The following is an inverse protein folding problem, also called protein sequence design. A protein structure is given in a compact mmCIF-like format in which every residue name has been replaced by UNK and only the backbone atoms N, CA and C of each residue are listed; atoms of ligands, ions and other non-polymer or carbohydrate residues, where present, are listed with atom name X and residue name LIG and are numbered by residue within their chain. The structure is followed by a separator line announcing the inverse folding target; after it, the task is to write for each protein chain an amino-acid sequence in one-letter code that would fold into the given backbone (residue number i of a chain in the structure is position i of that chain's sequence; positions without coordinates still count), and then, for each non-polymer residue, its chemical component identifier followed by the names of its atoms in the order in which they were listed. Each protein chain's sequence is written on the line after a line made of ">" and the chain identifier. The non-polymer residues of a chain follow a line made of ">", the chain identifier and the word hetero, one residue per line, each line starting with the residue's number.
data_IF_888272048198
#
_entry.id   IF_888272048198
#
_cell.length_a   1.000
_cell.length_b   1.000
_cell.length_c   1.000
_cell.angle_alpha   90.00
_cell.angle_beta   90.00
_cell.angle_gamma   90.00
#
_symmetry.space_group_name_H-M   'P 1'
#
loop_
_entity.id
_entity.type
_entity.pdbx_description
1 polymer ?
#
# COMPACT_ATOMS: atom_id res chain seq x y z
N UNK A 1 26.27 -76.66 32.12
CA UNK A 1 27.09 -76.39 31.11
C UNK A 1 27.51 -74.59 31.78
N UNK A 2 28.91 -73.68 31.20
CA UNK A 2 29.43 -73.03 32.07
C UNK A 2 29.87 -71.98 31.42
N UNK A 3 30.12 -70.69 32.45
CA UNK A 3 31.01 -69.55 32.30
C UNK A 3 30.74 -68.49 31.10
N UNK A 4 31.45 -67.35 31.04
CA UNK A 4 32.33 -66.46 31.93
C UNK A 4 31.73 -64.95 31.70
N UNK A 5 31.92 -64.05 33.19
CA UNK A 5 32.30 -62.92 33.59
C UNK A 5 32.67 -61.75 32.58
N UNK A 6 32.09 -60.81 33.08
CA UNK A 6 33.17 -59.01 32.94
C UNK A 6 32.48 -58.40 32.71
N UNK A 7 32.79 -56.73 32.94
CA UNK A 7 32.77 -55.29 32.68
C UNK A 7 34.30 -54.99 32.60
N UNK A 8 35.16 -53.57 32.25
CA UNK A 8 34.15 -52.36 31.21
C UNK A 8 34.71 -52.62 30.15
N UNK A 9 36.03 -51.70 29.88
CA UNK A 9 36.43 -49.86 30.84
C UNK A 9 35.84 -48.69 30.19
N UNK A 10 36.77 -47.89 30.09
CA UNK A 10 36.99 -46.28 29.46
C UNK A 10 37.73 -45.93 28.87
N UNK A 11 36.95 -44.64 27.83
CA UNK A 11 38.16 -43.47 27.83
C UNK A 11 39.50 -43.21 27.29
N UNK A 12 40.11 -42.66 25.88
CA UNK A 12 40.73 -42.30 25.52
C UNK A 12 40.49 -41.21 24.88
N UNK A 13 41.27 -39.84 24.74
CA UNK A 13 42.03 -39.15 24.80
C UNK A 13 42.73 -39.34 23.02
N UNK A 14 43.40 -38.39 22.30
CA UNK A 14 44.01 -36.65 22.53
C UNK A 14 43.74 -36.11 21.25
N UNK A 15 43.58 -35.00 20.89
CA UNK A 15 44.23 -33.80 21.34
C UNK A 15 45.49 -33.43 20.60
N UNK A 16 45.52 -32.46 19.15
CA UNK A 16 46.61 -31.73 18.86
C UNK A 16 45.69 -30.47 18.19
N UNK A 17 45.96 -29.18 17.66
CA UNK A 17 47.06 -27.98 18.75
C UNK A 17 47.71 -27.70 17.19
N UNK A 18 47.57 -26.70 16.38
CA UNK A 18 47.96 -25.31 16.28
C UNK A 18 47.22 -24.50 16.05
N UNK A 19 47.10 -23.77 16.62
CA UNK A 19 47.81 -22.10 16.17
C UNK A 19 47.65 -21.63 15.28
N UNK A 20 47.60 -19.80 15.34
CA UNK A 20 47.17 -18.87 16.28
C UNK A 20 46.78 -17.66 15.16
N UNK A 21 45.81 -16.58 15.63
CA UNK A 21 45.65 -15.94 14.85
C UNK A 21 45.19 -14.47 16.42
N UNK A 22 46.02 -13.37 16.20
CA UNK A 22 45.60 -12.49 17.21
C UNK A 22 44.19 -11.86 16.50
N UNK A 23 43.21 -10.95 17.49
CA UNK A 23 43.28 -10.20 19.07
C UNK A 23 42.65 -9.25 18.76
N UNK A 24 41.34 -8.65 18.98
CA UNK A 24 40.69 -7.61 19.34
C UNK A 24 39.29 -8.03 20.03
N UNK A 25 39.01 -7.53 21.51
CA UNK A 25 37.87 -7.49 21.97
C UNK A 25 37.05 -6.24 21.48
N UNK A 26 36.05 -6.46 21.40
CA UNK A 26 34.89 -5.52 21.59
C UNK A 26 34.56 -5.14 22.71
N UNK A 27 34.83 -3.58 22.89
CA UNK A 27 34.22 -3.05 23.92
C UNK A 27 32.88 -2.89 24.27
N UNK A 28 32.31 -3.34 25.62
CA UNK A 28 30.86 -3.54 25.89
C UNK A 28 30.30 -2.11 25.75
N UNK A 29 29.89 -1.50 24.59
CA UNK A 29 29.02 -0.81 23.77
C UNK A 29 28.00 -0.36 25.43
N UNK A 30 27.86 0.90 25.81
CA UNK A 30 26.43 0.78 27.00
C UNK A 30 25.42 1.18 26.49
N UNK A 31 24.44 0.48 26.31
CA UNK A 31 22.90 0.94 25.98
C UNK A 31 22.73 1.99 26.84
N UNK A 32 22.23 2.63 25.37
CA UNK A 32 21.54 4.32 25.47
C UNK A 32 20.40 4.00 26.87
N UNK A 33 20.60 5.80 27.51
CA UNK A 33 19.21 5.45 28.20
C UNK A 33 18.00 5.70 27.38
N UNK A 34 17.14 5.06 28.15
CA UNK A 34 15.67 5.45 28.07
C UNK A 34 14.99 6.61 28.59
N UNK A 35 15.52 7.85 27.54
CA UNK A 35 15.08 8.90 28.05
C UNK A 35 13.67 9.41 27.25
N UNK A 36 12.75 10.10 28.03
CA UNK A 36 11.44 9.99 27.81
C UNK A 36 11.71 10.69 26.79
N UNK A 37 11.37 11.22 25.48
CA UNK A 37 10.94 11.75 24.39
C UNK A 37 9.07 11.40 24.51
N UNK A 38 8.62 12.93 25.16
CA UNK A 38 7.68 13.52 25.78
C UNK A 38 6.56 13.48 24.10
N UNK A 39 5.56 13.40 24.16
CA UNK A 39 4.52 13.14 23.22
C UNK A 39 3.87 14.44 22.40
N UNK A 40 4.67 14.35 21.11
CA UNK A 40 4.09 15.22 20.39
C UNK A 40 3.42 14.04 18.89
N UNK A 41 2.05 14.03 19.58
CA UNK A 41 1.00 13.10 18.14
C UNK A 41 0.85 14.21 17.69
N UNK A 42 0.93 14.16 16.22
CA UNK A 42 0.16 15.13 15.70
C UNK A 42 -1.29 14.47 15.62
N UNK A 43 -2.48 15.66 16.37
CA UNK A 43 -3.60 15.19 16.38
C UNK A 43 -4.27 14.95 15.06
N UNK A 44 -4.92 13.55 15.13
CA UNK A 44 -5.11 12.58 13.87
C UNK A 44 -6.31 14.30 13.15
N UNK A 45 -6.30 14.34 12.00
CA UNK A 45 -7.00 15.41 11.29
C UNK A 45 -8.45 14.69 10.76
N UNK A 46 -9.42 14.46 12.03
CA UNK A 46 -10.55 13.78 12.02
C UNK A 46 -11.25 14.88 11.16
N UNK A 47 -11.79 14.10 9.98
CA UNK A 47 -12.52 14.85 9.14
C UNK A 47 -13.68 15.65 9.85
N UNK A 48 -14.19 16.79 9.62
CA UNK A 48 -14.59 17.63 10.46
C UNK A 48 -15.95 17.69 11.53
N UNK A 49 -15.87 17.67 12.74
CA UNK A 49 -16.76 17.76 13.51
C UNK A 49 -18.27 18.24 13.37
N UNK A 50 -18.94 17.04 12.84
CA UNK A 50 -20.68 17.33 12.09
C UNK A 50 -20.87 15.67 11.72
N UNK A 51 -19.98 14.67 10.76
CA UNK A 51 -20.66 13.58 10.18
C UNK A 51 -20.86 12.74 11.51
N UNK A 52 -22.14 12.17 12.11
CA UNK A 52 -22.67 11.29 12.72
C UNK A 52 -23.26 10.52 11.64
N UNK A 53 -22.12 9.28 10.83
CA UNK A 53 -22.00 8.18 10.27
C UNK A 53 -22.45 8.57 8.50
N UNK A 54 -22.25 7.58 7.96
CA UNK A 54 -22.30 7.49 6.22
C UNK A 54 -23.84 7.71 5.78
N UNK A 55 -23.84 7.65 4.72
CA UNK A 55 -24.98 6.72 3.35
C UNK A 55 -25.20 5.24 3.59
N UNK A 56 -25.47 4.61 3.69
CA UNK A 56 -26.04 2.95 3.12
C UNK A 56 -24.86 2.53 1.98
N UNK A 57 -25.24 3.12 0.92
CA UNK A 57 -23.83 3.03 -0.08
C UNK A 57 -22.71 2.87 0.54
N UNK A 58 -22.20 3.82 1.10
CA UNK A 58 -20.61 3.43 1.96
C UNK A 58 -20.69 2.30 2.57
N UNK A 59 -21.21 1.66 3.73
CA UNK A 59 -21.63 0.60 4.14
C UNK A 59 -21.00 -0.71 3.33
N UNK A 60 -22.40 -0.59 2.26
CA UNK A 60 -22.31 -2.22 1.66
C UNK A 60 -21.33 -2.13 0.93
N UNK A 61 -20.68 -0.86 0.20
CA UNK A 61 -19.81 -0.58 -0.66
C UNK A 61 -18.24 -1.30 0.10
N UNK A 62 -17.78 -0.68 1.12
CA UNK A 62 -17.14 -0.94 2.35
C UNK A 62 -17.40 -2.42 2.72
N UNK A 63 -18.47 -3.08 3.22
CA UNK A 63 -18.62 -4.46 3.05
C UNK A 63 -18.27 -5.49 2.33
N UNK A 64 -18.31 -5.39 1.50
CA UNK A 64 -17.60 -5.51 -0.15
C UNK A 64 -16.20 -6.22 -0.21
N UNK A 65 -15.28 -4.60 0.07
CA UNK A 65 -14.34 -4.19 0.31
C UNK A 65 -13.63 -5.24 1.23
N UNK A 66 -14.31 -5.16 2.38
CA UNK A 66 -13.58 -5.45 3.46
C UNK A 66 -13.62 -7.05 3.42
N UNK A 67 -14.77 -7.56 3.13
CA UNK A 67 -14.87 -9.18 2.42
C UNK A 67 -13.72 -9.85 1.32
N UNK A 68 -13.65 -8.65 0.31
CA UNK A 68 -12.85 -9.43 -0.27
C UNK A 68 -11.19 -9.21 0.10
N UNK A 69 -10.76 -8.32 0.98
CA UNK A 69 -9.83 -8.23 1.46
C UNK A 69 -9.04 -9.17 2.84
N UNK A 70 -10.29 -10.12 2.82
CA UNK A 70 -9.95 -11.29 4.06
C UNK A 70 -10.10 -12.64 2.91
N UNK A 71 -10.33 -12.50 1.84
CA UNK A 71 -10.53 -13.76 0.66
C UNK A 71 -9.65 -14.09 0.47
N UNK A 72 -8.11 -13.08 0.29
CA UNK A 72 -6.68 -13.46 -0.24
C UNK A 72 -5.78 -14.07 0.81
N UNK A 73 -6.16 -14.10 2.17
CA UNK A 73 -5.05 -14.61 3.20
C UNK A 73 -5.11 -15.74 4.15
N UNK A 74 -4.56 -17.10 3.38
CA UNK A 74 -3.68 -18.06 4.28
C UNK A 74 -2.25 -17.92 4.08
N UNK A 75 -1.64 -17.61 5.07
CA UNK A 75 0.07 -17.58 4.68
C UNK A 75 0.94 -18.84 4.38
N UNK A 76 0.27 -19.61 4.31
CA UNK A 76 0.59 -21.09 3.73
C UNK A 76 0.51 -21.66 2.36
N UNK A 77 -0.23 -20.84 1.79
CA UNK A 77 -0.74 -21.20 0.27
C UNK A 77 -0.51 -19.88 -0.49
N UNK A 78 0.13 -19.12 -0.78
CA UNK A 78 1.12 -18.13 -1.56
C UNK A 78 1.87 -19.17 -2.30
N UNK A 79 1.53 -19.48 -2.95
CA UNK A 79 1.84 -19.71 -4.25
C UNK A 79 0.83 -18.54 -5.29
N UNK A 80 1.98 -18.13 -6.18
CA UNK A 80 1.52 -17.35 -7.39
C UNK A 80 0.29 -17.60 -8.03
N UNK A 81 -0.72 -17.42 -7.72
CA UNK A 81 -2.05 -18.30 -8.59
C UNK A 81 -2.33 -17.04 -8.90
N UNK A 82 -1.53 -16.94 -10.27
CA UNK A 82 -2.44 -15.90 -11.32
C UNK A 82 -3.85 -16.26 -11.72
N UNK A 83 -5.02 -15.37 -12.35
CA UNK A 83 -6.05 -15.99 -12.93
C UNK A 83 -6.53 -16.22 -12.58
N UNK A 84 -7.15 -15.91 -11.11
CA UNK A 84 -8.48 -16.72 -10.32
C UNK A 84 -9.14 -15.47 -9.22
N UNK A 85 -9.83 -14.33 -9.99
CA UNK A 85 -11.18 -13.44 -8.84
C UNK A 85 -11.58 -14.32 -7.77
N UNK A 86 -11.16 -14.20 -6.67
CA UNK A 86 -11.65 -14.95 -5.78
C UNK A 86 -12.34 -13.26 -4.68
N UNK A 87 -12.63 -12.48 -5.46
CA UNK A 87 -13.61 -11.27 -4.41
C UNK A 87 -15.15 -11.21 -5.05
N UNK A 88 -16.29 -10.38 -4.41
CA UNK A 88 -17.30 -10.66 -4.54
C UNK A 88 -17.19 -9.41 -5.88
N UNK A 89 -17.85 -9.13 -7.08
CA UNK A 89 -17.65 -7.71 -7.73
C UNK A 89 -18.28 -6.52 -7.27
N UNK A 90 -17.48 -5.46 -6.91
CA UNK A 90 -17.65 -4.21 -6.34
C UNK A 90 -18.92 -3.59 -7.05
N UNK A 91 -20.14 -2.82 -6.12
CA UNK A 91 -21.11 -2.13 -6.77
C UNK A 91 -20.83 -1.23 -7.95
N UNK A 92 -21.24 -0.76 -8.51
CA UNK A 92 -21.01 0.24 -9.56
C UNK A 92 -21.18 1.80 -9.03
N UNK A 93 -20.58 2.27 -8.17
CA UNK A 93 -20.42 3.62 -7.06
C UNK A 93 -19.72 5.07 -8.12
N UNK A 94 -20.46 5.32 -8.91
CA UNK A 94 -20.02 6.65 -9.51
C UNK A 94 -19.71 7.97 -8.48
N UNK A 95 -19.66 8.00 -7.37
CA UNK A 95 -19.19 8.85 -6.58
C UNK A 95 -17.91 8.93 -5.84
N UNK A 96 -17.12 9.81 -6.63
CA UNK A 96 -15.59 9.37 -6.01
C UNK A 96 -15.45 9.59 -3.76
N UNK A 97 -16.25 10.55 -3.90
CA UNK A 97 -16.36 10.72 -2.16
C UNK A 97 -17.37 9.26 -1.68
N UNK A 98 -17.78 8.96 -2.39
CA UNK A 98 -18.40 7.31 -1.80
C UNK A 98 -17.45 6.31 -1.48
N UNK A 99 -16.65 6.23 -3.08
CA UNK A 99 -15.65 5.45 -3.15
C UNK A 99 -14.38 5.84 -2.16
N UNK A 100 -14.21 6.69 -1.72
CA UNK A 100 -12.92 7.28 -0.96
C UNK A 100 -13.44 7.13 0.92
N UNK A 101 -14.68 7.33 1.07
CA UNK A 101 -15.63 7.09 2.54
C UNK A 101 -15.44 5.50 2.42
N UNK A 102 -15.85 4.83 1.72
CA UNK A 102 -15.89 3.02 1.61
C UNK A 102 -14.62 2.62 1.73
N UNK A 103 -13.35 3.09 0.81
CA UNK A 103 -12.13 2.53 1.32
C UNK A 103 -11.90 2.86 2.53
N UNK A 104 -11.81 4.11 3.22
CA UNK A 104 -11.25 4.05 4.49
C UNK A 104 -12.14 3.79 5.43
N UNK A 105 -13.08 3.69 5.59
CA UNK A 105 -13.74 2.90 6.29
C UNK A 105 -13.57 1.18 6.24
N UNK A 106 -13.79 0.90 5.49
CA UNK A 106 -13.66 -0.73 5.39
C UNK A 106 -11.97 -0.90 5.63
N UNK A 107 -11.09 -0.21 5.43
CA UNK A 107 -9.47 -0.21 5.73
C UNK A 107 -9.43 0.06 7.33
N UNK A 108 -10.25 0.97 7.76
CA UNK A 108 -10.01 1.44 9.40
C UNK A 108 -10.47 0.15 9.98
N UNK A 109 -11.66 -0.79 9.59
CA UNK A 109 -12.26 -1.91 9.63
C UNK A 109 -11.36 -2.76 9.78
N UNK A 110 -10.66 -3.50 8.69
CA UNK A 110 -9.43 -4.20 8.36
C UNK A 110 -8.62 -4.05 9.65
N UNK A 111 -8.08 -2.62 10.24
CA UNK A 111 -6.80 -2.63 11.34
C UNK A 111 -7.68 -2.68 12.48
N UNK A 112 -8.92 -3.29 12.92
CA UNK A 112 -9.44 -3.71 13.93
C UNK A 112 -9.12 -5.61 14.32
N UNK A 113 -8.58 -5.72 15.10
CA UNK A 113 -7.80 -7.44 14.97
C UNK A 113 -9.29 -8.21 15.98
N UNK A 114 -10.36 -7.37 16.41
CA UNK A 114 -11.04 -7.70 17.32
C UNK A 114 -12.55 -8.00 16.31
N UNK A 115 -12.17 -7.39 15.55
CA UNK A 115 -13.46 -7.41 14.18
C UNK A 115 -12.70 -8.45 12.95
N UNK A 116 -11.80 -8.20 12.84
CA UNK A 116 -10.80 -9.61 11.94
C UNK A 116 -10.70 -10.55 11.98
N UNK A 117 -10.56 -10.74 13.46
CA UNK A 117 -10.41 -12.34 13.98
C UNK A 117 -11.69 -13.49 14.08
N UNK A 118 -12.89 -12.42 14.12
CA UNK A 118 -14.36 -12.88 14.42
C UNK A 118 -14.85 -13.16 13.16
N UNK A 119 -14.94 -11.90 12.20
CA UNK A 119 -15.21 -11.98 10.45
C UNK A 119 -15.00 -12.94 10.06
N UNK A 120 -13.52 -13.76 9.96
CA UNK A 120 -13.09 -14.20 8.92
C UNK A 120 -13.73 -15.44 8.66
N UNK A 121 -14.55 -15.85 9.80
CA UNK A 121 -15.41 -17.24 9.51
C UNK A 121 -17.07 -17.21 9.47
N UNK A 122 -17.10 -16.09 8.98
CA UNK A 122 -18.73 -15.99 7.99
C UNK A 122 -18.87 -14.64 7.19
N UNK A 123 -18.88 -14.63 5.75
CA UNK A 123 -18.94 -13.76 4.74
C UNK A 123 -19.99 -12.73 5.36
N UNK A 124 -20.93 -13.63 5.52
CA UNK A 124 -22.29 -12.76 6.49
C UNK A 124 -22.14 -11.30 7.33
N UNK A 125 -20.67 -11.68 7.95
CA UNK A 125 -20.57 -10.73 9.08
C UNK A 125 -19.88 -9.55 8.67
N UNK A 126 -19.30 -9.14 7.75
CA UNK A 126 -18.55 -7.80 6.74
C UNK A 126 -19.45 -6.82 6.62
N UNK A 127 -21.13 -6.61 6.54
CA UNK A 127 -21.76 -5.61 6.61
C UNK A 127 -21.58 -4.98 8.17
N UNK A 128 -22.11 -6.23 9.16
CA UNK A 128 -22.04 -6.51 10.21
C UNK A 128 -20.70 -5.53 11.01
N UNK A 129 -19.20 -5.94 10.90
CA UNK A 129 -17.83 -5.54 10.96
C UNK A 129 -18.07 -4.10 10.82
N UNK A 130 -18.03 -3.55 9.27
CA UNK A 130 -18.11 -2.24 9.16
C UNK A 130 -19.23 -1.44 9.74
N UNK A 131 -20.40 -1.77 9.93
CA UNK A 131 -21.19 -0.72 10.47
C UNK A 131 -20.88 -0.93 12.45
N UNK A 132 -20.42 -1.82 13.12
CA UNK A 132 -19.83 -1.91 14.45
C UNK A 132 -18.92 -1.33 14.69
N UNK A 133 -17.64 -1.02 13.42
CA UNK A 133 -17.11 -0.17 13.53
C UNK A 133 -17.12 1.36 13.77
N UNK A 134 -17.86 1.38 12.61
CA UNK A 134 -18.26 2.82 12.64
C UNK A 134 -19.33 3.67 13.81
N UNK A 135 -19.95 2.81 14.25
CA UNK A 135 -21.17 2.91 15.33
C UNK A 135 -20.66 2.88 16.56
N UNK A 136 -19.16 2.07 16.92
CA UNK A 136 -18.64 2.00 18.15
C UNK A 136 -17.62 3.06 18.24
N UNK A 137 -16.95 4.06 17.10
CA UNK A 137 -16.32 5.20 17.17
C UNK A 137 -17.01 6.00 17.43
N UNK A 138 -18.19 6.04 16.44
CA UNK A 138 -19.37 7.36 16.58
C UNK A 138 -20.13 6.37 18.07
N UNK A 139 -19.41 6.73 19.48
CA UNK A 139 -19.33 6.22 20.53
C UNK A 139 -21.17 6.04 21.00
N UNK A 140 -21.12 4.82 20.24
CA UNK A 140 -22.75 4.41 20.19
C UNK A 140 -23.40 5.61 19.75
N UNK A 141 -23.37 6.42 19.12
CA UNK A 141 -24.50 6.82 18.92
C UNK A 141 -25.50 6.54 17.08
N UNK A 142 -26.88 7.04 17.37
CA UNK A 142 -27.42 6.31 15.96
C UNK A 142 -26.68 7.76 14.72
N UNK A 143 -26.55 7.24 13.76
CA UNK A 143 -26.59 8.24 12.37
C UNK A 143 -27.40 9.49 12.04
N UNK A 144 -26.68 10.31 11.96
CA UNK A 144 -27.96 11.77 10.97
C UNK A 144 -28.18 11.54 10.19
N UNK A 145 -29.30 10.60 9.37
CA UNK A 145 -29.32 10.67 7.77
C UNK A 145 -30.01 11.50 7.87
N UNK A 146 -29.56 12.30 6.46
CA UNK A 146 -30.14 12.67 5.12
C UNK A 146 -30.94 11.82 4.59
N UNK A 147 -32.38 13.10 4.94
CA UNK A 147 -33.53 12.14 4.49
C UNK A 147 -33.71 11.21 2.57
N UNK A 148 -32.51 12.01 1.98
CA UNK A 148 -32.99 12.06 0.17
C UNK A 148 -31.41 10.82 -0.16
N UNK A 149 -31.46 9.91 0.49
CA UNK A 149 -30.51 8.94 -0.29
C UNK A 149 -31.00 7.20 -0.78
N UNK A 150 -30.67 7.07 -0.89
CA UNK A 150 -31.15 5.42 -1.18
C UNK A 150 -31.06 4.58 0.12
N UNK A 151 -32.07 3.62 0.47
CA UNK A 151 -32.14 2.52 1.50
C UNK A 151 -31.93 1.26 0.86
N UNK A 152 -30.79 0.94 1.53
CA UNK A 152 -30.83 -0.61 1.14
C UNK A 152 -30.75 -1.34 2.81
N UNK A 153 -31.77 -2.15 2.50
CA UNK A 153 -32.47 -3.05 3.47
C UNK A 153 -31.35 -3.79 4.65
N UNK A 154 -30.74 -4.01 4.30
CA UNK A 154 -29.77 -5.07 5.00
C UNK A 154 -28.85 -4.28 5.87
N UNK A 155 -28.92 -3.20 5.40
CA UNK A 155 -27.74 -2.04 6.26
C UNK A 155 -28.86 -1.36 7.29
N UNK A 156 -29.89 -1.33 7.00
CA UNK A 156 -30.93 -1.01 8.38
C UNK A 156 -31.11 -2.41 9.32
N UNK A 157 -31.48 -3.14 8.50
CA UNK A 157 -31.51 -4.41 9.97
C UNK A 157 -30.72 -4.74 10.56
N UNK A 158 -28.95 -4.37 9.94
CA UNK A 158 -27.84 -4.77 11.08
C UNK A 158 -27.95 -3.49 11.37
N UNK A 159 -27.93 -2.34 10.90
CA UNK A 159 -28.23 -0.98 11.85
C UNK A 159 -29.37 -1.15 12.94
N UNK A 160 -29.94 -1.57 12.66
CA UNK A 160 -31.56 -1.53 13.66
C UNK A 160 -31.14 -2.68 14.95
N UNK A 161 -30.63 -3.85 14.33
CA UNK A 161 -30.13 -5.20 15.58
C UNK A 161 -28.61 -4.56 16.23
N UNK A 162 -27.69 -3.77 15.94
CA UNK A 162 -26.92 -3.00 16.79
C UNK A 162 -27.45 -2.18 17.58
N UNK A 163 -28.01 -1.41 17.19
CA UNK A 163 -28.72 -0.09 17.89
C UNK A 163 -29.96 -0.83 19.21
N UNK A 164 -30.41 -1.96 19.10
CA UNK A 164 -30.69 -3.34 19.83
C UNK A 164 -29.85 -3.65 21.05
N UNK A 165 -28.88 -3.76 20.87
CA UNK A 165 -28.19 -4.54 21.68
C UNK A 165 -26.35 -3.66 22.26
N UNK A 166 -27.11 -1.95 21.10
CA UNK A 166 -25.91 -0.73 21.91
C UNK A 166 -25.35 -1.74 23.52
N UNK A 167 -26.23 -1.31 24.57
CA UNK A 167 -25.91 -1.35 25.49
C UNK A 167 -24.61 -2.51 25.77
N UNK A 168 -25.28 -3.96 25.38
CA UNK A 168 -24.25 -5.08 25.80
C UNK A 168 -23.22 -5.18 24.53
N UNK A 169 -23.02 -4.41 23.80
CA UNK A 169 -22.20 -4.15 22.60
C UNK A 169 -21.02 -3.54 23.89
N UNK A 170 -21.53 -2.04 23.80
CA UNK A 170 -20.70 -1.23 24.81
C UNK A 170 -19.14 -1.68 25.90
N UNK A 171 -20.62 -2.57 27.05
CA UNK A 171 -20.25 -3.21 28.41
C UNK A 171 -19.00 -4.36 27.34
N UNK A 172 -19.54 -5.30 26.42
CA UNK A 172 -18.44 -6.36 26.28
C UNK A 172 -16.78 -5.43 25.50
N UNK A 173 -17.27 -4.80 24.71
CA UNK A 173 -15.96 -3.74 24.39
C UNK A 173 -15.21 -2.83 25.52
N UNK A 174 -15.75 -3.01 26.77
CA UNK A 174 -15.38 -1.74 27.86
C UNK A 174 -14.46 -3.24 28.39
N UNK A 175 -15.40 -4.37 28.50
CA UNK A 175 -14.59 -5.44 29.46
C UNK A 175 -13.64 -5.95 28.61
N UNK A 176 -13.25 -6.11 26.98
CA UNK A 176 -12.59 -6.57 26.15
C UNK A 176 -11.23 -5.48 26.69
N UNK A 177 -11.16 -4.55 26.16
CA UNK A 177 -10.30 -3.55 26.85
C UNK A 177 -9.66 -3.71 28.11
N UNK A 178 -10.57 -3.83 28.85
CA UNK A 178 -9.98 -3.98 30.38
C UNK A 178 -9.44 -5.13 30.44
N UNK A 179 -9.65 -6.31 29.91
CA UNK A 179 -8.82 -7.63 30.21
C UNK A 179 -7.63 -7.34 29.59
N UNK A 180 -6.97 -6.71 28.33
CA UNK A 180 -6.02 -6.84 27.20
C UNK A 180 -5.38 -5.36 28.12
N UNK A 181 -5.75 -4.70 28.92
CA UNK A 181 -4.96 -3.63 29.34
C UNK A 181 -5.37 -2.78 28.43
N UNK A 182 -5.73 -2.33 27.29
CA UNK A 182 -5.42 -1.62 25.95
C UNK A 182 -5.70 -0.06 26.82
N UNK A 183 -5.35 1.00 26.40
CA UNK A 183 -5.52 2.63 26.58
C UNK A 183 -7.22 2.55 25.73
N UNK A 184 -6.88 3.01 24.13
CA UNK A 184 -7.96 3.00 23.32
C UNK A 184 -8.17 1.50 22.65
N UNK A 185 -9.25 1.69 21.78
CA UNK A 185 -9.52 0.31 21.20
C UNK A 185 -8.65 0.04 19.82
N UNK A 186 -7.54 1.52 19.27
CA UNK A 186 -7.12 1.16 18.30
C UNK A 186 -6.14 1.11 18.96
N UNK A 187 -5.40 0.81 20.25
CA UNK A 187 -4.50 -0.26 20.43
C UNK A 187 -5.02 -2.04 20.10
N UNK A 188 -5.86 -2.23 20.34
CA UNK A 188 -6.08 -3.93 19.09
C UNK A 188 -5.35 -4.32 18.68
N UNK A 189 -4.82 -2.88 17.91
CA UNK A 189 -3.17 -3.60 16.70
C UNK A 189 -2.56 -4.77 17.40
N UNK A 190 -2.26 -5.42 16.41
CA UNK A 190 -1.08 -6.43 16.29
C UNK A 190 0.23 -5.75 16.21
N UNK A 191 0.83 -5.79 16.71
CA UNK A 191 2.48 -4.73 16.82
C UNK A 191 3.31 -5.06 15.53
N UNK A 192 2.69 -6.00 14.42
CA UNK A 192 3.03 -6.52 13.29
C UNK A 192 2.24 -5.30 12.33
N UNK A 193 1.19 -4.82 12.67
CA UNK A 193 0.57 -4.14 12.11
C UNK A 193 0.63 -2.70 12.54
N UNK A 194 0.87 -2.20 13.93
CA UNK A 194 1.44 -1.29 14.47
C UNK A 194 2.53 -0.85 13.73
N UNK A 195 3.90 -1.29 13.54
CA UNK A 195 5.16 -1.25 12.68
C UNK A 195 4.84 -1.11 11.47
N UNK A 196 3.81 -1.82 10.75
CA UNK A 196 3.64 -1.33 9.02
C UNK A 196 3.28 0.13 9.41
N UNK A 197 1.84 0.53 9.77
CA UNK A 197 1.47 1.73 9.99
C UNK A 197 2.64 2.61 9.97
N UNK A 198 3.59 2.70 10.76
CA UNK A 198 4.41 3.49 11.77
C UNK A 198 5.58 3.83 10.45
N UNK A 199 5.44 2.59 9.64
CA UNK A 199 6.77 2.30 8.19
C UNK A 199 6.04 2.90 7.08
N UNK A 200 4.35 2.72 6.86
CA UNK A 200 3.98 3.48 5.43
C UNK A 200 4.09 5.06 5.79
N UNK A 201 3.72 5.69 7.15
CA UNK A 201 3.38 7.16 7.76
C UNK A 201 5.16 7.59 7.20
N UNK A 202 6.32 6.95 7.06
CA UNK A 202 7.61 7.45 7.03
C UNK A 202 8.47 6.79 5.56
N UNK A 203 7.13 6.18 4.53
CA UNK A 203 8.03 5.94 3.55
C UNK A 203 8.28 7.31 2.83
N UNK A 204 9.57 7.80 2.06
CA UNK A 204 9.39 8.83 1.23
C UNK A 204 8.45 8.38 0.00
N UNK A 205 8.52 9.87 -0.87
CA UNK A 205 7.75 9.79 -1.82
C UNK A 205 9.00 9.31 -2.88
N UNK A 206 8.23 8.23 -4.01
CA UNK A 206 8.81 8.41 -5.23
C UNK A 206 8.12 8.57 -6.25
N UNK A 207 8.54 9.35 -7.01
CA UNK A 207 8.15 10.04 -8.56
C UNK A 207 8.83 10.06 -9.44
N UNK A 208 8.62 9.13 -10.32
CA UNK A 208 9.47 9.01 -11.99
C UNK A 208 8.54 10.07 -13.07
N UNK A 209 10.03 10.78 -13.18
CA UNK A 209 9.65 11.96 -14.38
C UNK A 209 9.00 11.15 -15.65
N UNK A 210 8.26 12.12 -16.03
CA UNK A 210 6.99 11.61 -17.61
C UNK A 210 8.46 12.31 -18.38
N UNK A 211 9.19 11.53 -19.43
CA UNK A 211 10.41 11.80 -20.26
C UNK A 211 9.45 12.73 -21.45
N UNK A 212 8.01 12.03 -21.60
CA UNK A 212 7.15 12.33 -22.81
C UNK A 212 6.64 13.68 -22.59
N UNK A 213 6.75 13.82 -21.31
CA UNK A 213 5.99 15.86 -20.93
C UNK A 213 7.34 16.60 -20.95
N UNK A 214 8.27 16.67 -19.77
CA UNK A 214 9.06 17.08 -19.19
C UNK A 214 10.32 16.51 -19.30
N UNK A 215 11.65 17.42 -19.15
CA UNK A 215 12.92 16.65 -18.56
C UNK A 215 13.21 16.62 -17.24
N UNK A 216 13.94 15.65 -16.78
CA UNK A 216 14.47 15.49 -15.56
C UNK A 216 15.09 16.81 -14.94
N UNK A 217 15.58 17.60 -15.51
CA UNK A 217 16.07 18.93 -14.97
C UNK A 217 15.35 19.67 -15.20
N UNK A 218 14.38 19.88 -16.16
CA UNK A 218 13.20 20.92 -15.86
C UNK A 218 12.59 20.61 -14.95
N UNK A 219 12.25 19.70 -14.52
CA UNK A 219 11.40 19.21 -13.14
C UNK A 219 12.10 19.34 -11.85
N UNK A 220 13.76 19.49 -11.74
CA UNK A 220 14.50 19.67 -10.83
C UNK A 220 14.87 20.90 -10.61
N UNK A 221 14.72 22.09 -12.01
CA UNK A 221 14.71 23.51 -11.83
C UNK A 221 12.79 23.94 -11.21
N UNK A 222 11.93 23.43 -11.58
CA UNK A 222 10.54 23.90 -11.33
C UNK A 222 10.79 23.76 -9.83
N UNK A 223 11.21 22.51 -9.05
CA UNK A 223 12.02 22.14 -7.42
C UNK A 223 12.13 23.15 -6.80
N UNK A 224 13.64 23.83 -7.59
CA UNK A 224 14.63 24.33 -7.06
C UNK A 224 13.53 25.85 -6.84
N UNK A 225 13.14 26.03 -8.19
CA UNK A 225 12.22 27.71 -8.01
C UNK A 225 11.18 27.62 -6.71
N UNK A 226 10.72 26.60 -6.59
CA UNK A 226 9.82 26.36 -5.51
C UNK A 226 9.99 26.12 -3.85
N UNK A 227 11.48 25.91 -4.22
CA UNK A 227 12.32 25.97 -2.84
C UNK A 227 12.96 24.95 -2.36
N UNK A 228 12.80 24.00 -3.39
CA UNK A 228 13.15 22.61 -2.70
C UNK A 228 14.96 22.41 -2.92
N UNK A 229 15.28 21.98 -1.83
CA UNK A 229 16.79 21.62 -1.77
C UNK A 229 17.37 20.32 -2.40
N UNK A 230 18.21 19.96 -3.40
CA UNK A 230 18.59 18.91 -3.74
C UNK A 230 19.78 18.61 -2.64
N UNK A 231 19.24 17.09 -2.08
CA UNK A 231 20.43 16.44 -1.24
C UNK A 231 20.96 15.30 -2.02
N UNK A 232 22.14 14.45 -1.29
CA UNK A 232 22.68 13.80 -2.13
C UNK A 232 21.85 12.49 -1.99
N UNK A 233 21.22 12.10 -0.96
CA UNK A 233 20.30 10.55 -0.57
C UNK A 233 19.26 10.72 0.77
N UNK A 234 18.76 9.52 0.24
CA UNK A 234 17.31 9.22 1.22
C UNK A 234 17.96 9.65 2.53
N UNK A 235 19.08 9.31 2.72
CA UNK A 235 19.12 9.51 4.19
C UNK A 235 19.12 11.03 4.57
N UNK A 236 19.10 11.59 4.05
CA UNK A 236 19.23 13.70 3.99
C UNK A 236 18.25 14.04 3.52
N UNK A 237 16.88 13.21 3.49
CA UNK A 237 15.72 14.02 3.23
C UNK A 237 14.98 14.60 4.47
N UNK A 238 15.02 15.75 4.63
CA UNK A 238 14.33 16.16 5.88
C UNK A 238 13.78 17.59 5.66
N UNK A 239 12.63 18.46 6.09
CA UNK A 239 11.98 19.77 5.98
C UNK A 239 11.75 19.47 3.96
N UNK A 240 11.57 20.33 3.23
CA UNK A 240 11.81 20.68 1.74
C UNK A 240 12.92 20.33 1.10
N UNK A 241 13.11 18.76 1.16
CA UNK A 241 14.55 18.55 0.31
C UNK A 241 14.09 17.60 -0.92
N UNK A 242 14.20 17.30 -1.86
CA UNK A 242 14.69 15.78 -2.75
C UNK A 242 15.63 15.42 -2.82
N UNK A 243 16.08 14.17 -3.27
CA UNK A 243 17.35 13.76 -4.02
C UNK A 243 16.62 13.19 -5.31
N UNK A 244 17.94 12.53 -6.33
CA UNK A 244 17.45 11.15 -7.33
C UNK A 244 17.64 9.94 -6.58
N UNK A 245 16.98 9.09 -7.08
CA UNK A 245 17.17 7.40 -6.83
C UNK A 245 18.27 6.92 -6.89
N UNK A 246 18.88 5.86 -6.17
CA UNK A 246 20.24 5.51 -6.51
C UNK A 246 20.07 3.87 -7.60
N UNK A 247 18.98 3.67 -8.13
CA UNK A 247 18.70 2.78 -8.77
C UNK A 247 18.09 2.96 -10.11
N UNK A 248 17.40 3.98 -10.28
CA UNK A 248 16.35 4.49 -11.24
C UNK A 248 16.25 5.99 -11.41
N UNK A 249 17.13 6.30 -12.49
CA UNK A 249 17.98 7.75 -12.76
C UNK A 249 16.89 8.73 -13.00
N UNK A 250 15.90 8.13 -13.28
CA UNK A 250 14.35 9.24 -13.94
C UNK A 250 13.43 8.98 -12.27
N UNK A 251 13.87 8.69 -11.48
CA UNK A 251 13.12 8.90 -10.37
C UNK A 251 13.80 10.08 -9.31
N UNK A 252 12.75 10.84 -8.95
CA UNK A 252 13.13 11.82 -7.40
C UNK A 252 12.23 10.91 -6.29
N UNK A 253 12.91 11.52 -5.35
CA UNK A 253 12.42 11.13 -3.93
C UNK A 253 12.62 12.23 -2.63
N UNK A 254 11.59 12.04 -1.86
CA UNK A 254 11.05 13.35 -1.45
C UNK A 254 10.55 13.12 0.07
N UNK A 255 10.65 13.71 0.89
CA UNK A 255 9.64 13.32 2.31
C UNK A 255 8.49 13.45 2.44
N UNK A 256 7.66 12.31 3.02
CA UNK A 256 6.47 11.85 2.85
C UNK A 256 5.23 12.77 3.19
N UNK A 257 5.71 14.00 3.74
CA UNK A 257 4.36 15.12 4.28
C UNK A 257 5.02 16.36 2.84
N UNK A 258 5.57 16.33 1.87
CA UNK A 258 5.81 16.84 1.07
C UNK A 258 4.63 16.42 0.05
N UNK A 259 3.77 15.99 -0.23
CA UNK A 259 2.58 15.34 -0.90
C UNK A 259 1.57 16.72 -1.21
N UNK A 260 1.47 17.48 -0.62
CA UNK A 260 0.30 18.83 -0.21
C UNK A 260 0.90 19.89 -0.88
N UNK A 261 2.48 20.23 -0.92
CA UNK A 261 3.35 20.88 -1.35
C UNK A 261 3.59 20.45 -2.84
N UNK A 262 3.67 19.26 -3.19
CA UNK A 262 4.24 18.76 -4.91
C UNK A 262 2.94 19.28 -5.12
N UNK A 263 1.56 19.29 -4.18
CA UNK A 263 0.47 19.62 -5.78
C UNK A 263 -0.09 20.98 -5.87
N UNK A 264 0.47 21.92 -5.03
CA UNK A 264 0.68 23.53 -5.56
C UNK A 264 1.57 23.66 -6.40
N UNK A 265 2.59 22.37 -7.15
CA UNK A 265 3.54 22.86 -8.21
C UNK A 265 2.65 22.26 -9.87
N UNK A 266 2.61 22.82 -10.49
CA UNK A 266 2.03 22.08 -11.76
C UNK A 266 2.35 20.72 -11.97
N UNK A 267 3.57 20.33 -11.22
CA UNK A 267 4.01 19.08 -11.96
C UNK A 267 3.66 17.10 -11.73
N UNK A 268 2.68 17.68 -11.03
CA UNK A 268 1.43 16.28 -11.35
C UNK A 268 0.21 16.34 -11.64
N UNK A 269 -0.52 17.77 -12.01
CA UNK A 269 -1.37 18.69 -12.65
C UNK A 269 -1.42 17.80 -14.27
N UNK A 270 -0.30 18.50 -14.79
CA UNK A 270 0.39 18.40 -15.95
C UNK A 270 1.15 17.05 -15.96
N UNK A 271 1.31 16.25 -15.26
CA UNK A 271 1.58 15.00 -15.27
C UNK A 271 3.10 14.80 -15.77
N UNK A 272 3.68 15.67 -15.70
CA UNK A 272 5.32 15.86 -15.33
C UNK A 272 6.06 15.05 -14.74
N UNK A 273 5.27 14.69 -13.47
CA UNK A 273 5.67 13.53 -12.47
C UNK A 273 4.81 12.47 -12.47
N UNK A 274 4.72 11.39 -11.65
CA UNK A 274 4.28 10.55 -10.65
C UNK A 274 4.32 10.15 -10.21
N UNK A 275 3.33 10.28 -8.90
CA UNK A 275 3.82 9.69 -7.60
C UNK A 275 3.24 8.09 -7.73
N UNK A 276 4.39 6.79 -7.13
CA UNK A 276 4.22 5.90 -7.57
C UNK A 276 5.29 5.05 -6.68
N UNK A 277 4.85 4.05 -6.16
CA UNK A 277 5.76 3.05 -5.26
C UNK A 277 6.78 2.38 -6.25
N UNK A 278 8.37 2.74 -5.60
CA UNK A 278 9.53 2.76 -6.43
C UNK A 278 9.32 0.95 -6.66
N UNK A 279 8.60 -0.04 -6.58
CA UNK A 279 9.06 -1.88 -6.35
C UNK A 279 7.97 -1.55 -8.23
N UNK A 280 6.92 -0.54 -8.42
CA UNK A 280 6.32 -0.76 -10.07
C UNK A 280 7.40 -0.04 -10.71
N UNK A 281 8.36 0.68 -10.24
CA UNK A 281 9.28 1.71 -11.40
C UNK A 281 10.74 0.73 -11.52
N UNK A 282 11.17 -0.05 -10.88
CA UNK A 282 11.97 -1.23 -10.78
C UNK A 282 12.25 -1.71 -12.26
N UNK A 283 10.53 -2.64 -12.58
CA UNK A 283 10.25 -3.14 -14.17
C UNK A 283 10.80 -2.27 -15.03
N UNK A 284 10.42 -1.07 -15.56
CA UNK A 284 10.07 -0.13 -16.16
C UNK A 284 11.64 0.25 -16.52
N UNK A 285 12.55 0.08 -15.71
CA UNK A 285 13.66 0.53 -15.56
C UNK A 285 14.88 -0.43 -16.02
N UNK A 286 14.67 -1.70 -15.50
CA UNK A 286 15.20 -2.97 -16.04
C UNK A 286 15.08 -3.34 -17.34
N UNK A 287 13.67 -3.36 -17.86
CA UNK A 287 13.53 -3.51 -19.30
C UNK A 287 13.97 -2.50 -20.02
N UNK A 288 13.95 -1.11 -19.69
CA UNK A 288 14.77 0.05 -20.62
C UNK A 288 16.22 -0.36 -20.35
N UNK A 289 16.77 -0.92 -19.77
CA UNK A 289 18.34 -0.96 -19.64
C UNK A 289 18.19 -2.15 -20.73
N UNK A 290 17.56 -3.28 -20.75
CA UNK A 290 17.95 -4.42 -21.23
C UNK A 290 17.83 -4.57 -22.58
N UNK A 291 16.95 -3.22 -23.03
CA UNK A 291 16.27 -3.37 -24.74
C UNK A 291 17.61 -3.17 -25.42
N UNK A 292 17.38 -3.81 -26.57
CA UNK A 292 18.45 -3.38 -27.82
C UNK A 292 18.42 -2.46 -28.31
N UNK A 293 19.00 -1.52 -29.50
CA UNK A 293 18.80 -0.54 -30.18
C UNK A 293 18.01 -0.34 -30.44
N UNK A 294 17.27 -1.52 -31.20
CA UNK A 294 15.75 -1.92 -32.42
C UNK A 294 15.14 -3.05 -31.31
N UNK A 295 13.63 -2.52 -30.83
CA UNK A 295 13.27 -3.76 -30.13
C UNK A 295 12.27 -2.96 -29.72
N UNK A 296 11.07 -4.23 -29.91
CA UNK A 296 9.33 -3.82 -29.17
C UNK A 296 9.48 -4.28 -27.55
N UNK A 297 8.82 -3.64 -27.09
CA UNK A 297 8.20 -4.54 -25.40
C UNK A 297 6.70 -4.88 -25.50
N UNK A 298 6.65 -6.54 -25.07
CA UNK A 298 5.24 -7.05 -24.46
C UNK A 298 5.38 -7.26 -22.88
N UNK A 299 4.12 -6.14 -22.22
CA UNK A 299 4.02 -6.38 -21.49
C UNK A 299 2.58 -7.66 -21.26
N UNK A 300 2.60 -8.81 -20.59
CA UNK A 300 1.90 -9.55 -20.37
C UNK A 300 1.58 -10.37 -19.23
N UNK A 301 0.54 -9.95 -18.36
CA UNK A 301 -0.07 -9.68 -16.81
C UNK A 301 -1.11 -8.64 -16.67
N UNK A 302 -1.12 -8.64 -15.56
CA UNK A 302 -1.66 -7.49 -14.46
C UNK A 302 -0.76 -6.05 -14.42
N UNK A 303 -1.05 -4.84 -14.82
CA UNK A 303 -0.54 -3.35 -14.94
C UNK A 303 -1.34 -2.19 -14.29
N UNK A 304 -0.89 -1.74 -13.88
CA UNK A 304 -1.31 0.11 -14.02
C UNK A 304 -0.99 0.55 -15.20
N UNK A 305 -2.12 1.61 -15.52
CA UNK A 305 -1.72 2.30 -17.02
C UNK A 305 -0.43 3.32 -16.61
N UNK A 306 -0.33 3.80 -15.66
CA UNK A 306 0.84 4.43 -14.72
C UNK A 306 2.01 3.62 -15.15
N UNK A 307 2.31 2.49 -14.56
CA UNK A 307 3.24 1.37 -14.81
C UNK A 307 3.59 0.95 -16.71
N UNK A 308 2.53 1.15 -17.42
CA UNK A 308 2.75 0.99 -18.51
C UNK A 308 3.01 2.24 -19.41
N UNK A 309 2.83 3.19 -19.01
CA UNK A 309 3.24 5.09 -19.22
C UNK A 309 4.27 4.80 -19.04
N UNK A 310 4.78 4.71 -17.57
CA UNK A 310 6.55 4.57 -17.32
C UNK A 310 7.32 4.03 -18.19
N UNK A 311 7.27 2.77 -18.37
CA UNK A 311 7.92 1.62 -19.50
C UNK A 311 7.64 2.28 -20.70
N UNK A 312 6.78 3.06 -21.10
CA UNK A 312 6.46 3.43 -22.91
C UNK A 312 7.25 5.03 -22.90
N UNK A 313 7.67 5.89 -21.70
CA UNK A 313 8.40 6.85 -21.10
C UNK A 313 9.90 6.27 -21.42
N UNK A 314 10.44 5.95 -20.93
CA UNK A 314 11.27 5.33 -20.44
C UNK A 314 12.18 5.07 -21.61
N UNK A 315 11.79 3.95 -22.07
CA UNK A 315 12.00 3.56 -23.66
C UNK A 315 12.06 4.69 -24.88
N UNK A 316 11.05 5.17 -25.17
CA UNK A 316 10.53 6.73 -26.02
C UNK A 316 12.12 7.58 -25.45
N UNK A 317 12.33 7.98 -24.50
CA UNK A 317 13.58 8.49 -24.06
C UNK A 317 14.81 7.91 -24.39
N UNK A 318 14.94 6.65 -24.64
CA UNK A 318 15.94 5.70 -24.96
C UNK A 318 16.48 6.01 -26.31
N UNK A 319 15.46 5.52 -27.09
CA UNK A 319 15.71 5.59 -28.28
C UNK A 319 15.24 7.50 -29.36
N UNK A 320 14.91 8.24 -28.42
CA UNK A 320 14.79 9.47 -29.41
C UNK A 320 16.55 10.31 -29.20
N UNK A 321 17.40 9.63 -29.45
CA UNK A 321 18.51 10.04 -30.27
C UNK A 321 18.59 8.74 -31.45
N UNK A 322 18.29 7.67 -31.53
CA UNK A 322 18.22 6.61 -32.66
C UNK A 322 16.94 6.80 -33.82
N UNK A 323 17.18 7.74 -34.68
CA UNK A 323 16.05 8.47 -35.10
C UNK A 323 15.59 7.43 -36.40
N UNK A 324 16.32 6.23 -36.42
CA UNK A 324 15.73 5.13 -37.55
C UNK A 324 14.36 4.07 -36.80
N UNK A 325 14.32 3.66 -35.80
CA UNK A 325 13.31 2.62 -34.95
C UNK A 325 12.32 3.30 -34.06
N UNK A 326 11.40 3.47 -34.17
CA UNK A 326 10.54 3.70 -32.77
C UNK A 326 9.95 2.51 -32.46
N UNK A 327 10.48 1.80 -31.10
CA UNK A 327 9.75 1.09 -29.83
C UNK A 327 8.37 1.51 -29.41
N UNK A 328 7.68 0.39 -29.89
CA UNK A 328 6.04 0.03 -29.47
C UNK A 328 5.95 -0.71 -27.89
N UNK A 329 5.86 -0.11 -27.32
CA UNK A 329 4.57 -1.02 -25.98
C UNK A 329 3.57 -1.68 -25.95
N UNK A 330 3.23 -3.26 -26.49
CA UNK A 330 2.31 -3.73 -26.86
C UNK A 330 2.07 -4.42 -24.84
N UNK A 331 0.67 -4.99 -24.95
CA UNK A 331 -0.08 -4.73 -23.70
C UNK A 331 -1.33 -5.99 -23.42
N UNK A 332 -0.78 -6.67 -23.11
CA UNK A 332 -1.62 -7.92 -22.27
C UNK A 332 -2.08 -8.35 -21.23
N UNK A 333 -3.11 -7.52 -21.12
CA UNK A 333 -3.70 -7.98 -19.64
C UNK A 333 -5.20 -8.72 -19.29
N UNK A 334 -4.94 -10.07 -19.22
CA UNK A 334 -5.59 -11.02 -18.67
C UNK A 334 -6.52 -10.83 -17.72
N UNK A 335 -8.38 -11.05 -17.58
CA UNK A 335 -8.69 -11.06 -16.78
C UNK A 335 -9.53 -9.56 -16.49
N UNK A 336 -8.92 -8.82 -17.23
CA UNK A 336 -9.76 -7.23 -17.20
C UNK A 336 -11.16 -7.02 -18.12
N UNK A 337 -12.20 -6.41 -17.68
CA UNK A 337 -13.18 -6.43 -17.85
C UNK A 337 -13.09 -5.02 -19.08
N UNK A 338 -13.72 -4.73 -19.86
CA UNK A 338 -13.82 -3.87 -20.97
C UNK A 338 -13.60 -2.42 -20.57
N UNK A 339 -14.57 -2.43 -19.28
CA UNK A 339 -14.53 -1.54 -18.39
C UNK A 339 -12.64 -0.91 -17.93
N UNK A 340 -12.35 -1.89 -17.60
CA UNK A 340 -10.97 -1.88 -17.19
C UNK A 340 -9.50 -1.41 -18.23
N UNK A 341 -10.16 -2.14 -19.04
CA UNK A 341 -9.52 -2.04 -20.45
C UNK A 341 -9.46 -0.80 -20.88
N UNK A 342 -10.85 0.24 -20.85
CA UNK A 342 -10.64 1.73 -21.37
C UNK A 342 -10.21 2.67 -20.33
N UNK A 343 -10.38 2.09 -18.89
CA UNK A 343 -9.57 3.23 -18.02
C UNK A 343 -8.36 2.94 -18.16
N UNK A 344 -7.29 1.91 -17.93
CA UNK A 344 -6.13 1.38 -18.61
C UNK A 344 -6.02 2.47 -19.91
N UNK A 345 -6.53 2.51 -21.49
CA UNK A 345 -6.14 3.40 -22.14
C UNK A 345 -6.30 4.63 -21.96
N UNK A 346 -7.63 5.19 -21.30
CA UNK A 346 -7.54 6.61 -20.76
C UNK A 346 -6.52 6.88 -19.88
N UNK A 347 -6.02 6.30 -19.05
CA UNK A 347 -4.71 6.98 -18.01
C UNK A 347 -3.17 6.78 -19.41
N UNK A 348 -3.37 6.05 -20.05
CA UNK A 348 -2.17 5.80 -20.99
C UNK A 348 -1.92 6.85 -22.00
N UNK A 349 -3.62 7.17 -22.53
CA UNK A 349 -3.51 8.78 -23.11
C UNK A 349 -2.79 9.99 -22.11
N UNK A 350 -3.50 9.93 -21.33
CA UNK A 350 -3.40 10.87 -20.53
C UNK A 350 -2.13 11.41 -20.35
N UNK A 351 -1.16 10.37 -19.81
CA UNK A 351 -0.10 10.31 -19.92
C UNK A 351 0.85 10.69 -20.76
N UNK A 352 0.93 10.68 -21.77
CA UNK A 352 1.20 11.73 -23.22
C UNK A 352 1.76 10.41 -24.21
N UNK A 353 1.77 8.74 -23.88
CA UNK A 353 1.26 7.68 -24.53
C UNK A 353 0.75 7.68 -25.86
N UNK A 354 1.11 7.97 -26.96
CA UNK A 354 0.03 8.44 -28.32
C UNK A 354 0.05 6.99 -28.90
N UNK A 355 -1.51 6.75 -29.00
CA UNK A 355 -1.92 5.43 -29.20
C UNK A 355 -2.29 5.52 -30.60
N UNK A 356 -1.26 5.87 -31.62
CA UNK A 356 -2.04 6.15 -32.74
C UNK A 356 -0.92 5.06 -33.94
N UNK A 357 -1.41 4.40 -34.72
CA UNK A 357 -0.60 3.64 -35.08
C UNK A 357 0.11 2.54 -34.42
N UNK A 358 -0.40 1.02 -34.70
CA UNK A 358 0.22 -0.04 -34.09
C UNK A 358 0.44 -0.28 -32.22
N UNK A 359 -0.63 -0.53 -32.27
CA UNK A 359 -0.72 -1.65 -31.09
C UNK A 359 -0.81 -1.20 -29.48
N UNK A 360 -1.29 -0.47 -28.75
CA UNK A 360 -1.47 -1.18 -27.07
C UNK A 360 -2.30 -2.27 -27.81
N UNK A 361 -2.35 -3.49 -27.96
CA UNK A 361 -3.72 -4.02 -28.28
C UNK A 361 -3.95 -5.27 -27.29
N UNK A 362 -4.60 -4.77 -26.53
CA UNK A 362 -5.27 -5.69 -24.89
C UNK A 362 -5.89 -7.31 -25.92
N UNK A 363 -5.07 -8.14 -26.55
CA UNK A 363 -5.18 -9.52 -26.88
C UNK A 363 -6.44 -9.99 -25.79
N UNK A 364 -7.23 -10.64 -26.19
CA UNK A 364 -8.20 -11.64 -25.27
C UNK A 364 -7.07 -12.88 -24.94
#
# INVERSE_FOLDING_TARGET
>A
MPKKKKRPPTCQKRKAESLVGSRTDPVPVAAPDHTVILDIFPELETAGQDQLGFSDSVYQLASVVFQNNHLERPATHRLVIFGKERGLPLPDVKEEEVQCAAFELAFNTLKCELLESKCRSNPGMSLVAVLLFDFQDRKFLPRKRKAIREVIQEVRDVENCLLRHKTRLAASLARYRIKYKLPSIEFILPESMKTKEWRSKRLPLYAWVNTLKSSLDEVQQVLKSEGFLQVKSIGQLEGQTFCRDSHCGDILVLPAHMKTQLCSTKLLTDHKIVIQDKSYSLGPNVVCSLLPEEGDVLMVGCFSGLTVSHTASLIAQKHKASGNYQPTVYVCVSNCTNTQRAELQKIVITMGCNSKHKRCECVP
#
